data_IF_897081677849
#
_entry.id   IF_897081677849
#
_cell.length_a   1.000
_cell.length_b   1.000
_cell.length_c   1.000
_cell.angle_alpha   90.00
_cell.angle_beta   90.00
_cell.angle_gamma   90.00
#
_symmetry.space_group_name_H-M   'P 1'
#
loop_
_entity.id
_entity.type
_entity.pdbx_description
1 polymer ?
#
# COMPACT_ATOMS: atom_id res chain seq x y z
N UNK A 1 27.27 10.46 -16.46
CA UNK A 1 25.75 9.50 -15.63
C UNK A 1 26.40 8.04 -15.08
N UNK A 2 27.06 7.30 -15.61
CA UNK A 2 27.25 6.32 -15.06
C UNK A 2 27.95 6.16 -13.82
N UNK A 3 28.66 6.77 -13.44
CA UNK A 3 29.78 6.83 -11.83
C UNK A 3 28.31 7.30 -10.89
N UNK A 4 26.79 7.81 -11.24
CA UNK A 4 25.98 8.17 -10.47
C UNK A 4 25.16 7.11 -9.91
N UNK A 5 25.27 6.21 -11.04
CA UNK A 5 24.62 5.14 -10.42
C UNK A 5 24.97 4.12 -9.45
N UNK A 6 26.79 4.43 -9.02
CA UNK A 6 27.34 3.61 -7.87
C UNK A 6 27.26 4.00 -6.46
N UNK A 7 26.44 5.42 -6.80
CA UNK A 7 26.51 5.92 -5.39
C UNK A 7 25.26 6.69 -4.84
N UNK A 8 24.28 6.73 -6.30
CA UNK A 8 22.63 7.04 -6.04
C UNK A 8 21.62 6.25 -6.65
N UNK A 9 20.79 6.19 -5.77
CA UNK A 9 19.39 5.46 -6.49
C UNK A 9 18.95 5.75 -8.05
N UNK A 10 18.48 4.99 -8.68
CA UNK A 10 18.22 5.12 -10.02
C UNK A 10 17.09 6.15 -10.27
N UNK A 11 16.22 6.11 -9.31
CA UNK A 11 14.72 6.82 -8.77
C UNK A 11 15.59 8.09 -8.86
N UNK A 12 17.03 8.24 -8.15
CA UNK A 12 17.38 9.86 -7.59
C UNK A 12 17.46 10.09 -9.31
N UNK A 13 18.56 9.30 -10.01
CA UNK A 13 18.92 9.83 -10.74
C UNK A 13 18.19 10.15 -12.40
N UNK A 14 17.19 9.40 -11.95
CA UNK A 14 16.36 9.81 -13.20
C UNK A 14 15.18 11.18 -12.39
N UNK A 15 15.65 11.42 -11.31
CA UNK A 15 14.74 12.54 -10.84
C UNK A 15 15.50 14.13 -11.07
N UNK A 16 16.54 13.93 -10.72
CA UNK A 16 17.61 14.68 -11.20
C UNK A 16 17.57 15.01 -12.71
N UNK A 17 17.78 14.58 -13.65
CA UNK A 17 17.80 13.98 -15.16
C UNK A 17 16.55 14.86 -15.42
N UNK A 18 15.41 14.89 -14.87
CA UNK A 18 14.33 15.46 -15.03
C UNK A 18 14.36 17.33 -14.44
N UNK A 19 15.09 16.73 -13.71
CA UNK A 19 15.21 18.41 -13.12
C UNK A 19 15.99 19.10 -13.82
N UNK A 20 17.09 18.79 -14.19
CA UNK A 20 18.01 19.44 -15.51
C UNK A 20 17.40 19.89 -17.13
N UNK A 21 16.66 18.81 -17.43
CA UNK A 21 15.87 18.84 -18.16
C UNK A 21 14.96 19.96 -18.54
N UNK A 22 14.17 20.06 -17.68
CA UNK A 22 13.43 21.47 -16.96
C UNK A 22 14.45 22.43 -17.13
N UNK A 23 15.31 22.45 -16.24
CA UNK A 23 15.84 23.83 -16.24
C UNK A 23 17.11 24.24 -17.46
N UNK A 24 16.77 23.54 -18.34
CA UNK A 24 17.64 23.56 -19.34
C UNK A 24 16.90 24.26 -20.52
N UNK A 25 15.61 22.95 -20.68
CA UNK A 25 14.41 23.91 -21.45
C UNK A 25 13.66 24.83 -21.01
N UNK A 26 13.68 25.24 -19.91
CA UNK A 26 12.02 26.22 -19.64
C UNK A 26 13.04 27.41 -18.95
N UNK A 27 13.96 27.40 -18.26
CA UNK A 27 14.85 28.38 -17.42
C UNK A 27 15.85 28.77 -18.71
N UNK A 28 16.41 27.77 -19.05
CA UNK A 28 17.86 28.73 -19.88
C UNK A 28 17.43 28.76 -21.73
N UNK A 29 16.12 28.05 -22.08
CA UNK A 29 15.59 28.38 -23.27
C UNK A 29 16.71 27.56 -24.29
N UNK A 30 17.45 26.33 -23.53
CA UNK A 30 18.58 25.83 -24.70
C UNK A 30 18.15 24.69 -24.95
N UNK A 31 17.88 24.20 -26.20
CA UNK A 31 18.11 22.40 -26.23
C UNK A 31 18.49 21.47 -25.57
N UNK A 32 17.90 20.44 -24.98
CA UNK A 32 18.52 19.77 -24.28
C UNK A 32 19.23 18.71 -25.29
N UNK A 33 20.88 18.33 -24.87
CA UNK A 33 21.37 17.25 -25.28
C UNK A 33 20.58 16.18 -25.13
N UNK A 34 20.86 14.95 -25.36
CA UNK A 34 20.50 13.98 -24.74
C UNK A 34 21.71 12.86 -24.41
N UNK A 35 21.98 13.10 -23.25
CA UNK A 35 22.95 11.74 -22.45
C UNK A 35 23.19 10.64 -22.79
N UNK A 36 23.92 9.86 -23.10
CA UNK A 36 23.38 8.25 -23.03
C UNK A 36 23.59 7.79 -21.45
N UNK A 37 23.02 7.47 -21.00
CA UNK A 37 22.85 7.07 -19.44
C UNK A 37 22.32 5.53 -19.93
N UNK A 38 23.37 4.26 -19.80
CA UNK A 38 23.06 3.09 -19.51
C UNK A 38 22.45 2.42 -18.18
N UNK A 39 21.22 2.45 -18.76
CA UNK A 39 19.94 1.78 -17.62
C UNK A 39 20.68 1.00 -17.11
N UNK A 40 21.05 0.93 -15.70
CA UNK A 40 21.55 -0.13 -14.89
C UNK A 40 19.80 -1.49 -14.89
N UNK A 41 20.65 -2.90 -15.03
CA UNK A 41 19.57 -3.54 -14.56
C UNK A 41 18.88 -3.06 -13.61
N UNK A 42 17.63 -3.35 -13.67
CA UNK A 42 16.57 -3.20 -12.42
C UNK A 42 17.07 -4.73 -11.24
N UNK A 43 17.49 -4.66 -10.38
CA UNK A 43 17.32 -5.23 -9.74
C UNK A 43 16.32 -5.36 -9.00
N UNK A 44 14.91 -5.90 -9.20
CA UNK A 44 14.01 -6.16 -8.46
C UNK A 44 13.67 -6.90 -7.07
N UNK A 45 13.68 -5.95 -6.02
CA UNK A 45 13.79 -6.77 -4.65
C UNK A 45 12.99 -7.25 -4.34
N UNK A 46 12.29 -8.37 -3.97
CA UNK A 46 11.22 -8.84 -3.58
C UNK A 46 10.78 -8.13 -2.33
N UNK A 47 9.62 -7.13 -2.48
CA UNK A 47 8.79 -6.42 -1.01
C UNK A 47 8.68 -7.45 0.45
N UNK A 48 9.06 -6.71 1.38
CA UNK A 48 9.33 -6.90 2.85
C UNK A 48 7.96 -7.02 3.13
N UNK A 49 7.46 -8.02 3.27
CA UNK A 49 5.80 -8.28 3.45
C UNK A 49 6.11 -9.35 5.10
N UNK A 50 4.95 -8.53 5.88
CA UNK A 50 4.88 -9.46 6.91
C UNK A 50 4.11 -10.17 7.01
N UNK A 51 3.71 -11.59 7.97
CA UNK A 51 2.99 -12.26 8.37
C UNK A 51 1.38 -11.12 8.83
N UNK A 52 0.44 -12.41 8.94
CA UNK A 52 -0.49 -11.69 9.43
C UNK A 52 -0.04 -11.22 11.30
N UNK A 53 0.80 -12.54 11.41
CA UNK A 53 0.96 -12.64 13.22
C UNK A 53 1.51 -11.49 13.46
N UNK A 54 2.76 -11.08 12.61
CA UNK A 54 3.73 -10.23 12.46
C UNK A 54 3.05 -8.84 12.33
N UNK A 55 1.94 -8.82 11.57
CA UNK A 55 1.34 -7.14 11.29
C UNK A 55 0.70 -6.93 12.90
N UNK A 56 -0.35 -8.12 13.05
CA UNK A 56 -0.95 -7.74 14.25
C UNK A 56 -0.26 -7.05 15.71
N UNK A 57 0.99 -8.29 15.64
CA UNK A 57 2.14 -7.84 16.97
C UNK A 57 2.56 -5.99 16.38
N UNK A 58 2.81 -5.99 15.71
CA UNK A 58 2.87 -4.44 14.94
C UNK A 58 2.51 -3.50 15.58
N UNK A 59 1.00 -3.16 14.97
CA UNK A 59 -0.28 -2.71 15.15
C UNK A 59 -0.54 -2.61 16.70
N UNK A 60 -0.43 -3.90 17.50
CA UNK A 60 -0.40 -3.40 19.09
C UNK A 60 0.55 -3.07 19.91
N UNK A 61 1.98 -3.29 19.52
CA UNK A 61 3.10 -2.28 19.75
C UNK A 61 2.74 -1.17 19.85
N UNK A 62 2.20 -0.32 18.83
CA UNK A 62 2.13 1.27 18.49
C UNK A 62 1.52 1.75 20.08
N UNK A 63 1.90 2.65 20.83
CA UNK A 63 1.73 2.85 21.56
C UNK A 63 0.84 4.03 21.96
N UNK A 64 0.70 5.01 21.01
CA UNK A 64 -0.53 5.88 20.87
C UNK A 64 -1.39 5.78 19.99
N UNK A 65 -2.73 5.59 20.65
CA UNK A 65 -3.99 5.11 20.28
C UNK A 65 -4.14 5.56 18.22
N UNK A 66 -3.59 7.00 18.28
CA UNK A 66 -4.13 7.98 16.82
C UNK A 66 -3.07 7.01 15.83
N UNK A 67 -2.15 6.21 16.47
CA UNK A 67 -0.79 6.22 15.29
C UNK A 67 -1.60 4.55 15.48
N UNK A 68 -2.06 3.44 16.17
CA UNK A 68 -2.56 2.24 16.35
C UNK A 68 -3.75 2.17 15.41
N UNK A 69 -4.84 3.21 15.43
CA UNK A 69 -5.90 3.25 14.70
C UNK A 69 -5.33 3.54 13.31
N UNK A 70 -4.85 4.28 13.17
CA UNK A 70 -4.25 5.18 11.54
C UNK A 70 -3.75 3.58 10.93
N UNK A 71 -2.72 2.88 11.46
CA UNK A 71 -2.07 1.81 10.83
C UNK A 71 -2.92 0.15 10.73
N UNK A 72 -3.93 0.42 11.75
CA UNK A 72 -5.04 -0.42 11.52
C UNK A 72 -5.85 -0.02 9.94
N UNK A 73 -6.22 0.84 10.20
CA UNK A 73 -7.08 1.33 9.02
C UNK A 73 -6.78 1.30 7.66
N UNK A 74 -4.88 1.85 7.68
CA UNK A 74 -4.08 1.76 6.35
C UNK A 74 -4.09 0.10 6.09
N UNK A 75 -3.60 -0.83 6.99
CA UNK A 75 -3.38 -2.34 6.67
C UNK A 75 -4.90 -2.63 6.23
N UNK A 76 -5.98 -2.38 7.18
CA UNK A 76 -7.20 -3.94 6.40
C UNK A 76 -7.97 -3.10 5.63
N UNK A 77 -7.99 -1.78 5.19
CA UNK A 77 -8.25 -1.15 3.57
C UNK A 77 -7.88 -1.11 2.63
N UNK A 78 -5.83 -1.32 2.52
CA UNK A 78 -4.96 -1.52 1.68
C UNK A 78 -4.99 -0.09 1.50
N UNK A 79 -4.88 0.84 1.75
CA UNK A 79 -4.75 2.37 1.89
C UNK A 79 -2.88 2.65 1.43
N UNK A 80 -3.15 3.80 0.89
CA UNK A 80 -1.26 4.41 0.78
C UNK A 80 -1.49 5.17 1.85
N UNK A 81 -0.56 5.85 2.57
CA UNK A 81 0.13 6.80 3.92
C UNK A 81 -1.33 8.03 3.39
N UNK A 82 -1.10 8.40 2.44
CA UNK A 82 -1.76 10.20 2.11
C UNK A 82 -3.25 9.58 2.02
N UNK A 83 -3.69 8.29 1.53
CA UNK A 83 -5.08 8.50 1.43
C UNK A 83 -5.40 7.92 2.74
N UNK A 84 -4.78 7.39 3.56
CA UNK A 84 -5.26 7.17 4.82
C UNK A 84 -5.22 7.99 5.76
N UNK A 85 -4.29 9.49 5.30
CA UNK A 85 -4.19 10.83 5.98
C UNK A 85 -5.28 11.73 5.68
N UNK A 86 -5.82 11.90 4.62
CA UNK A 86 -6.76 12.54 4.12
C UNK A 86 -8.06 11.68 3.95
N UNK A 87 -8.23 10.85 5.01
CA UNK A 87 -9.41 10.18 4.80
C UNK A 87 -10.88 10.77 5.39
N UNK A 88 -11.81 11.30 5.50
CA UNK A 88 -12.68 12.14 5.95
C UNK A 88 -14.13 11.36 6.89
N UNK A 89 -14.50 12.11 7.66
CA UNK A 89 -16.05 11.25 8.17
C UNK A 89 -16.90 10.76 7.14
N UNK A 90 -16.73 12.01 6.50
CA UNK A 90 -18.12 11.62 5.36
C UNK A 90 -17.64 10.97 4.51
N UNK A 91 -16.32 10.45 4.48
CA UNK A 91 -15.75 9.03 3.47
C UNK A 91 -16.85 7.34 3.97
N UNK A 92 -16.79 7.74 4.92
CA UNK A 92 -17.13 6.63 6.01
C UNK A 92 -18.86 5.96 5.23
N UNK A 93 -19.22 4.96 4.54
CA UNK A 93 -20.30 4.40 4.82
C UNK A 93 -20.25 3.21 5.47
N UNK A 94 -21.19 3.26 6.66
CA UNK A 94 -21.27 2.48 7.93
C UNK A 94 -22.24 1.35 7.54
N UNK A 95 -22.81 1.93 6.47
CA UNK A 95 -24.51 1.14 6.12
C UNK A 95 -24.35 0.26 4.92
N UNK A 96 -22.91 0.46 4.23
CA UNK A 96 -22.79 -0.53 3.24
C UNK A 96 -20.93 -1.07 3.55
N UNK A 97 -20.94 -0.95 4.77
CA UNK A 97 -19.43 -1.73 4.71
C UNK A 97 -18.50 -1.35 4.05
N UNK A 98 -18.47 0.23 3.15
CA UNK A 98 -17.34 0.71 2.68
C UNK A 98 -16.69 1.85 3.57
N UNK A 99 -15.77 2.57 2.46
CA UNK A 99 -15.01 3.91 2.59
C UNK A 99 -15.23 4.27 1.02
N UNK A 100 -15.37 5.70 1.18
CA UNK A 100 -14.68 6.63 -0.15
C UNK A 100 -13.53 7.28 -0.12
N UNK A 101 -12.97 6.66 -1.25
CA UNK A 101 -11.05 6.43 -0.96
C UNK A 101 -10.90 7.52 -2.65
N UNK A 102 -10.94 9.55 -2.12
CA UNK A 102 -11.03 10.45 -2.95
C UNK A 102 -9.76 10.05 -3.46
N UNK A 103 -9.41 10.74 -4.90
CA UNK A 103 -8.30 11.31 -5.46
C UNK A 103 -6.93 10.59 -5.33
N UNK A 104 -7.04 9.04 -5.71
CA UNK A 104 -6.21 7.79 -5.53
C UNK A 104 -5.16 8.06 -7.11
N UNK A 105 -3.87 7.13 -6.98
CA UNK A 105 -3.31 7.60 -8.02
C UNK A 105 -4.03 7.59 -9.19
N UNK A 106 -3.75 8.84 -9.62
CA UNK A 106 -4.28 9.13 -11.06
C UNK A 106 -5.59 9.91 -11.01
N UNK A 107 -6.30 10.89 -9.81
CA UNK A 107 -7.67 11.20 -9.74
C UNK A 107 -8.78 10.30 -9.59
N UNK A 108 -8.90 9.19 -9.55
CA UNK A 108 -9.47 8.18 -9.53
C UNK A 108 -10.20 7.47 -8.06
N UNK A 109 -11.36 7.82 -8.08
CA UNK A 109 -12.06 7.35 -6.95
C UNK A 109 -12.26 5.98 -6.83
N UNK A 110 -12.52 5.25 -5.51
CA UNK A 110 -13.00 3.88 -5.43
C UNK A 110 -13.44 4.01 -4.53
N UNK A 111 -14.39 2.69 -4.16
CA UNK A 111 -14.54 2.38 -2.75
C UNK A 111 -13.81 0.85 -2.02
N UNK A 112 -13.38 1.21 -1.13
CA UNK A 112 -12.54 -0.11 -0.60
C UNK A 112 -13.91 -0.63 0.95
N UNK A 113 -13.36 -1.93 0.72
CA UNK A 113 -14.42 -2.68 1.87
C UNK A 113 -13.52 -2.06 3.42
N UNK A 114 -14.66 -1.90 4.26
CA UNK A 114 -14.66 -1.31 5.55
C UNK A 114 -14.94 -2.60 6.49
N UNK A 115 -13.92 -3.39 7.02
CA UNK A 115 -14.27 -4.39 8.19
C UNK A 115 -14.45 -4.00 9.24
N UNK A 116 -15.47 -4.32 10.41
CA UNK A 116 -16.62 -4.03 11.49
C UNK A 116 -15.49 -3.67 12.35
N UNK A 117 -14.40 -4.48 12.06
CA UNK A 117 -13.08 -4.02 13.78
C UNK A 117 -12.49 -3.12 13.26
N UNK A 118 -12.19 -2.47 11.97
CA UNK A 118 -11.71 -1.26 11.05
C UNK A 118 -12.46 0.07 11.66
N UNK A 119 -14.09 -0.22 11.09
CA UNK A 119 -15.16 0.95 11.94
C UNK A 119 -14.76 0.79 13.00
N UNK A 120 -15.27 0.26 13.87
CA UNK A 120 -15.36 0.30 15.61
C UNK A 120 -13.89 1.16 15.73
N UNK A 121 -12.74 0.53 15.39
CA UNK A 121 -11.42 1.28 15.91
C UNK A 121 -11.27 3.09 15.91
N UNK A 122 -12.21 3.05 14.41
CA UNK A 122 -12.59 4.51 13.89
C UNK A 122 -13.03 5.68 14.89
N UNK A 123 -14.57 4.40 15.15
CA UNK A 123 -15.68 5.42 15.95
C UNK A 123 -15.20 5.43 17.19
N UNK A 124 -14.26 4.36 17.79
CA UNK A 124 -13.57 4.97 19.34
C UNK A 124 -12.58 5.98 19.18
N UNK A 125 -11.94 6.11 18.03
CA UNK A 125 -10.99 7.18 18.16
C UNK A 125 -11.39 7.95 18.03
N UNK A 126 -12.74 8.53 16.85
CA UNK A 126 -13.09 9.89 16.75
C UNK A 126 -14.31 9.92 17.50
N UNK A 127 -14.53 9.33 18.73
CA UNK A 127 -14.86 9.73 19.59
C UNK A 127 -14.12 10.59 20.82
N UNK A 128 -12.68 10.41 20.76
CA UNK A 128 -12.16 11.14 22.00
C UNK A 128 -11.64 12.55 21.17
N UNK A 129 -12.24 13.14 20.02
CA UNK A 129 -12.07 14.59 19.29
C UNK A 129 -13.00 15.22 18.69
N UNK A 130 -14.12 14.16 18.26
CA UNK A 130 -15.07 14.42 17.17
C UNK A 130 -15.05 15.71 16.37
N UNK A 131 -14.22 15.83 15.64
CA UNK A 131 -13.56 16.46 14.49
C UNK A 131 -14.66 16.08 13.51
N UNK A 132 -15.45 16.95 12.59
CA UNK A 132 -16.41 17.46 12.27
C UNK A 132 -15.95 17.11 10.39
N UNK A 133 -15.07 17.37 10.17
CA UNK A 133 -14.21 16.71 8.72
C UNK A 133 -13.43 15.33 8.91
N UNK A 134 -12.05 15.42 9.60
CA UNK A 134 -11.10 14.57 9.70
C UNK A 134 -11.44 13.96 10.38
N UNK A 135 -10.99 12.50 9.88
CA UNK A 135 -10.82 10.89 10.98
C UNK A 135 -9.14 11.18 11.58
N UNK A 136 -8.44 11.56 11.32
CA UNK A 136 -6.99 11.45 11.31
C UNK A 136 -6.60 13.06 11.85
N UNK A 137 -7.55 14.45 12.89
CA UNK A 137 -6.85 15.56 12.98
C UNK A 137 -5.61 15.64 13.44
N UNK A 138 -4.55 16.82 12.92
CA UNK A 138 -3.18 16.48 13.93
C UNK A 138 -3.70 17.23 15.38
N UNK A 139 -3.18 16.40 16.46
CA UNK A 139 -3.20 16.34 17.41
C UNK A 139 -2.62 16.96 18.59
N UNK A 140 -2.64 18.24 18.32
CA UNK A 140 -2.17 19.31 19.21
C UNK A 140 -2.93 20.08 20.02
N UNK A 141 -2.57 19.50 21.36
CA UNK A 141 -3.28 20.44 22.74
C UNK A 141 -4.67 19.49 23.03
N UNK A 142 -5.27 20.45 23.63
CA UNK A 142 -6.91 19.44 24.38
C UNK A 142 -7.73 19.19 23.50
N UNK A 143 -8.63 18.71 23.69
CA UNK A 143 -10.05 17.66 22.52
C UNK A 143 -10.61 19.20 21.70
N UNK A 144 -10.37 19.97 22.20
CA UNK A 144 -11.62 21.31 22.12
C UNK A 144 -10.42 21.84 20.62
N UNK A 145 -9.06 21.79 20.94
CA UNK A 145 -8.45 22.40 19.63
C UNK A 145 -7.95 21.37 18.96
N UNK A 146 -8.24 20.09 18.60
CA UNK A 146 -8.11 19.38 17.63
C UNK A 146 -9.63 18.94 17.08
N UNK A 147 -10.79 19.44 17.61
CA UNK A 147 -11.93 19.44 17.33
C UNK A 147 -12.15 20.55 15.90
N UNK A 148 -10.62 21.46 16.05
CA UNK A 148 -10.54 22.61 15.64
C UNK A 148 -9.45 22.63 14.24
N UNK A 149 -8.58 22.06 14.39
CA UNK A 149 -7.30 21.13 13.77
C UNK A 149 -7.84 21.38 11.99
N UNK A 150 -6.76 22.39 11.20
CA UNK A 150 -7.47 22.38 9.87
C UNK A 150 -6.25 21.66 8.69
N UNK A 151 -5.45 21.26 10.29
CA UNK A 151 -4.55 19.78 9.44
C UNK A 151 -4.34 18.26 9.54
N UNK A 152 -3.89 17.59 8.82
CA UNK A 152 -4.00 15.62 9.09
C UNK A 152 -3.24 15.77 10.05
N UNK A 153 -2.78 14.63 10.40
CA UNK A 153 -2.24 13.92 10.88
C UNK A 153 -0.35 13.84 10.34
N UNK A 154 0.55 14.30 10.99
CA UNK A 154 1.82 14.91 10.09
C UNK A 154 2.04 13.40 9.52
N UNK A 155 2.74 13.29 8.72
CA UNK A 155 3.50 12.46 8.00
C UNK A 155 5.29 11.54 8.51
N UNK A 156 5.91 12.77 9.00
CA UNK A 156 6.89 12.61 9.97
C UNK A 156 6.55 11.62 10.78
N UNK A 157 5.51 12.03 11.70
CA UNK A 157 4.96 11.87 12.85
C UNK A 157 4.94 9.96 12.87
N UNK A 158 3.72 9.76 11.64
CA UNK A 158 3.48 8.61 11.17
C UNK A 158 4.69 7.68 10.86
N UNK A 159 5.76 7.89 10.37
CA UNK A 159 6.86 7.34 9.89
C UNK A 159 7.62 7.27 11.18
N UNK A 160 8.02 7.86 12.16
CA UNK A 160 8.70 7.72 13.49
C UNK A 160 7.73 7.05 14.10
N UNK A 161 6.97 6.35 14.06
CA UNK A 161 5.60 5.75 14.67
C UNK A 161 5.72 4.25 14.77
N UNK A 162 5.84 4.72 13.22
CA UNK A 162 6.05 2.72 12.42
C UNK A 162 7.25 2.17 12.30
N UNK A 163 8.61 3.35 12.76
CA UNK A 163 9.85 2.39 12.85
C UNK A 163 10.25 2.16 14.23
N UNK A 164 9.64 3.05 15.36
CA UNK A 164 9.61 2.49 16.65
C UNK A 164 9.02 1.07 16.89
N UNK A 165 7.46 1.18 16.58
CA UNK A 165 6.94 -0.28 16.60
C UNK A 165 7.63 -1.59 15.87
N UNK A 166 8.24 -1.45 14.68
CA UNK A 166 9.25 -2.48 14.59
C UNK A 166 10.62 -2.74 15.17
N UNK A 167 11.22 -1.43 15.88
CA UNK A 167 12.30 -1.81 16.97
C UNK A 167 11.92 -2.56 17.71
N UNK A 168 10.14 -2.29 18.34
CA UNK A 168 9.68 -2.37 19.68
C UNK A 168 9.63 -3.71 19.56
N UNK A 169 9.37 -4.58 18.04
CA UNK A 169 9.02 -5.96 18.03
C UNK A 169 10.04 -6.94 17.21
N UNK A 170 11.79 -6.27 17.73
CA UNK A 170 12.40 -6.81 17.03
C UNK A 170 12.46 -7.42 15.61
N UNK A 171 11.85 -6.84 14.55
CA UNK A 171 11.43 -6.92 13.59
C UNK A 171 12.82 -6.24 12.84
N UNK A 172 14.20 -6.97 11.99
CA UNK A 172 15.28 -6.88 11.28
C UNK A 172 14.91 -6.00 9.73
N UNK A 173 13.73 -6.22 9.39
CA UNK A 173 13.47 -5.93 7.48
C UNK A 173 13.17 -4.60 7.84
N UNK A 174 13.21 -3.92 6.65
CA UNK A 174 12.79 -2.49 6.44
C UNK A 174 11.36 -1.99 5.84
N UNK A 175 10.57 -2.15 7.03
CA UNK A 175 9.21 -1.96 7.31
C UNK A 175 8.52 -0.68 7.41
N UNK A 176 7.96 -0.09 6.69
CA UNK A 176 7.27 1.01 6.39
C UNK A 176 5.92 0.49 5.83
N UNK A 177 5.05 2.12 6.09
CA UNK A 177 3.34 2.14 5.42
C UNK A 177 3.23 1.50 4.36
N UNK A 178 4.33 1.35 3.34
CA UNK A 178 4.14 0.51 1.89
C UNK A 178 4.13 -0.96 2.72
N UNK A 179 5.29 -1.58 3.20
CA UNK A 179 5.24 -2.52 3.19
C UNK A 179 4.04 -2.87 3.99
N UNK A 180 2.87 -2.46 5.00
CA UNK A 180 1.73 -2.68 5.33
C UNK A 180 0.66 -3.15 4.45
N UNK A 181 0.59 -2.23 3.23
CA UNK A 181 0.03 -2.60 2.15
C UNK A 181 0.27 -3.82 1.04
N UNK A 182 1.47 -3.76 1.31
CA UNK A 182 1.82 -4.83 0.32
C UNK A 182 1.53 -6.21 0.77
N UNK A 183 1.96 -5.97 1.69
CA UNK A 183 1.68 -6.84 3.52
C UNK A 183 -0.53 -7.18 2.83
N UNK A 184 -0.69 -6.82 2.79
CA UNK A 184 -2.38 -6.51 2.96
C UNK A 184 -2.71 -7.34 1.47
N UNK A 185 -2.18 -6.81 0.15
CA UNK A 185 -2.42 -7.06 -1.35
C UNK A 185 -1.92 -8.47 -1.06
N UNK A 186 -0.78 -9.21 -0.57
CA UNK A 186 -0.14 -10.51 0.11
C UNK A 186 -1.40 -11.62 0.50
N UNK A 187 -1.69 -11.50 1.09
CA UNK A 187 -2.28 -11.52 2.14
C UNK A 187 -3.62 -12.02 1.66
N UNK A 188 -4.23 -11.04 0.82
CA UNK A 188 -5.42 -11.17 0.66
C UNK A 188 -5.51 -12.14 -0.62
N UNK A 189 -4.88 -12.36 -1.57
CA UNK A 189 -3.69 -13.18 -2.60
C UNK A 189 -4.05 -14.77 -1.88
N UNK A 190 -3.00 -14.80 -1.00
CA UNK A 190 -2.71 -16.05 -0.36
C UNK A 190 -4.27 -16.50 0.36
N UNK A 191 -5.48 -15.86 0.50
CA UNK A 191 -6.70 -16.42 0.99
C UNK A 191 -7.59 -16.14 -0.25
N UNK A 192 -6.91 -16.14 -1.47
CA UNK A 192 -7.20 -16.69 -2.83
C UNK A 192 -8.40 -15.89 -2.96
N UNK A 193 -8.48 -14.37 -2.90
CA UNK A 193 -9.02 -13.27 -3.19
C UNK A 193 -8.58 -13.20 -5.12
N UNK A 194 -9.10 -12.81 -5.97
CA UNK A 194 -8.91 -12.59 -7.41
C UNK A 194 -8.28 -11.20 -7.34
N UNK A 195 -7.50 -11.37 -8.50
CA UNK A 195 -6.17 -10.33 -8.99
C UNK A 195 -6.69 -8.94 -8.87
N UNK A 196 -7.80 -9.17 -9.63
CA UNK A 196 -8.63 -8.19 -10.85
C UNK A 196 -9.03 -7.15 -9.36
N UNK A 197 -10.30 -8.14 -8.44
CA UNK A 197 -10.31 -7.70 -6.81
C UNK A 197 -9.62 -6.95 -5.87
N UNK A 198 -8.38 -7.51 -5.81
CA UNK A 198 -6.86 -7.13 -5.49
C UNK A 198 -6.53 -5.37 -6.26
N UNK A 199 -6.94 -5.67 -7.62
CA UNK A 199 -6.39 -4.24 -8.16
C UNK A 199 -7.40 -3.70 -8.25
N UNK A 200 -8.72 -3.55 -8.28
CA UNK A 200 -9.22 -2.88 -7.98
C UNK A 200 -9.77 -1.86 -6.61
N UNK A 201 -9.39 -2.65 -5.05
CA UNK A 201 -9.71 -1.91 -4.38
C UNK A 201 -7.99 -1.57 -4.10
N UNK A 202 -6.75 -1.83 -4.84
CA UNK A 202 -5.37 -1.00 -4.21
C UNK A 202 -5.39 0.36 -5.51
N UNK A 203 -6.38 0.32 -6.18
CA UNK A 203 -6.73 1.44 -7.17
C UNK A 203 -5.21 1.30 -8.10
N UNK A 204 -4.65 0.05 -8.37
CA UNK A 204 -3.66 0.10 -9.24
C UNK A 204 -4.16 0.64 -10.61
N UNK A 205 -3.78 1.57 -11.56
CA UNK A 205 -3.78 1.67 -12.79
C UNK A 205 -2.98 0.57 -13.72
N UNK A 206 -1.90 -0.15 -13.47
CA UNK A 206 -0.86 -0.73 -13.97
C UNK A 206 -0.83 -2.02 -13.91
N UNK A 207 -1.84 -3.03 -14.36
CA UNK A 207 -1.85 -4.87 -13.63
C UNK A 207 0.04 -4.71 -13.19
N UNK A 208 1.28 -4.95 -14.36
CA UNK A 208 2.44 -4.91 -13.67
C UNK A 208 2.62 -4.78 -12.24
N UNK A 209 1.83 -3.74 -11.47
CA UNK A 209 2.22 -3.94 -10.06
C UNK A 209 1.86 -4.72 -9.10
N UNK A 210 0.44 -5.58 -9.45
CA UNK A 210 -0.24 -6.62 -8.57
C UNK A 210 0.24 -8.07 -9.46
N UNK A 211 0.70 -7.80 -10.59
CA UNK A 211 1.51 -9.24 -10.94
C UNK A 211 2.59 -9.45 -10.09
N UNK A 212 3.20 -8.24 -9.34
CA UNK A 212 4.62 -9.13 -8.45
C UNK A 212 3.73 -9.77 -7.16
N UNK A 213 2.47 -9.50 -6.88
CA UNK A 213 2.12 -10.13 -6.00
C UNK A 213 1.72 -11.57 -6.02
N UNK A 214 1.58 -11.84 -7.54
CA UNK A 214 1.07 -13.46 -7.95
C UNK A 214 2.61 -14.48 -7.92
N UNK A 215 3.52 -13.70 -7.97
CA UNK A 215 5.06 -14.47 -8.03
C UNK A 215 4.85 -14.88 -6.79
N UNK A 216 4.28 -14.08 -5.45
CA UNK A 216 4.77 -14.39 -4.07
C UNK A 216 3.90 -15.78 -3.63
N UNK A 217 2.90 -16.38 -4.00
CA UNK A 217 1.96 -17.02 -3.58
C UNK A 217 1.87 -18.72 -4.50
N UNK A 218 1.65 -19.55 -3.88
CA UNK A 218 1.96 -21.16 -4.24
C UNK A 218 -0.15 -21.40 -4.56
N UNK A 219 -0.54 -20.44 -4.06
CA UNK A 219 -1.74 -20.60 -3.87
C UNK A 219 -2.66 -21.09 -5.31
N UNK A 220 -1.95 -19.75 -6.12
CA UNK A 220 -2.43 -19.98 -7.72
C UNK A 220 -2.00 -21.45 -8.30
N UNK A 221 -0.97 -21.44 -8.45
CA UNK A 221 -0.82 -23.03 -8.65
C UNK A 221 -1.56 -24.32 -7.81
N UNK A 222 -1.40 -24.20 -7.07
CA UNK A 222 -2.50 -25.45 -6.07
C UNK A 222 -4.02 -25.02 -6.81
N UNK A 223 -4.49 -24.10 -7.17
CA UNK A 223 -5.86 -23.95 -7.13
C UNK A 223 -5.67 -24.34 -8.82
N UNK A 224 -5.20 -23.98 -9.67
CA UNK A 224 -4.80 -24.29 -10.83
C UNK A 224 -4.82 -25.63 -11.07
N UNK A 225 -3.87 -26.39 -10.26
CA UNK A 225 -3.54 -27.83 -10.37
C UNK A 225 -4.65 -28.77 -10.35
N UNK A 226 -5.68 -28.41 -8.85
CA UNK A 226 -6.68 -28.66 -8.74
C UNK A 226 -8.17 -28.69 -9.72
N UNK A 227 -8.30 -27.42 -10.32
CA UNK A 227 -8.68 -26.95 -11.32
C UNK A 227 -8.29 -27.84 -12.58
N UNK A 228 -7.17 -28.32 -13.05
CA UNK A 228 -6.88 -29.05 -13.84
C UNK A 228 -7.24 -30.13 -13.14
N UNK A 229 -6.98 -31.02 -12.57
CA UNK A 229 -7.20 -32.45 -12.26
C UNK A 229 -8.53 -32.62 -12.19
N UNK A 230 -9.67 -31.33 -11.57
CA UNK A 230 -10.99 -31.47 -11.83
C UNK A 230 -11.41 -31.86 -13.15
N UNK A 231 -11.02 -31.36 -14.04
CA UNK A 231 -10.94 -30.93 -15.74
C UNK A 231 -10.49 -32.60 -16.53
N UNK A 232 -9.29 -32.97 -15.75
CA UNK A 232 -8.83 -34.14 -15.94
C UNK A 232 -9.49 -35.72 -15.90
N UNK A 233 -10.80 -35.52 -14.78
CA UNK A 233 -11.16 -36.75 -13.81
C UNK A 233 -12.04 -37.30 -14.87
N UNK A 234 -12.70 -36.69 -15.99
CA UNK A 234 -13.57 -36.51 -17.17
C UNK A 234 -12.95 -37.40 -18.72
N UNK A 235 -11.54 -36.78 -18.52
CA UNK A 235 -10.88 -37.18 -19.63
C UNK A 235 -10.01 -39.17 -19.68
N UNK A 236 -10.43 -39.33 -20.64
CA UNK A 236 -9.83 -41.28 -20.80
C UNK A 236 -8.95 -40.65 -21.50
N UNK A 237 -7.84 -40.94 -21.55
CA UNK A 237 -6.22 -40.90 -22.27
C UNK A 237 -6.96 -42.57 -23.52
N UNK A 238 -6.72 -42.66 -24.63
CA UNK A 238 -6.67 -43.96 -25.30
C UNK A 238 -5.28 -44.24 -25.82
N UNK A 239 -4.92 -45.31 -25.51
CA UNK A 239 -3.51 -45.78 -25.80
C UNK A 239 -3.78 -46.91 -27.52
N UNK A 240 -3.48 -46.10 -27.96
CA UNK A 240 -2.89 -46.77 -29.24
C UNK A 240 -2.24 -47.91 -29.02
N UNK A 241 -2.67 -49.92 -28.85
CA UNK A 241 -2.07 -50.74 -28.98
C UNK A 241 -1.22 -50.63 -29.63
N UNK A 242 0.12 -50.83 -29.68
CA UNK A 242 1.41 -51.21 -30.24
C UNK A 242 0.97 -52.23 -30.75
N UNK A 243 0.34 -52.65 -31.87
CA UNK A 243 0.79 -53.90 -32.81
C UNK A 243 0.76 -53.77 -34.73
#
# INVERSE_FOLDING_TARGET
FAALVDSHSWSTVKLDRCGLRFFYYHTLGKQWVWVDIFRPPKVQSLPDVLTIEETWRLINTVRKLRYRVFFLTVYSMGLRLGEGLQLEVGDIDAARQRAHVRLGKGKKDRYVPLPMVTLEALRRYWASHRHPRLLFPNQNGTPAQIRKAQSFMDRGGVQLAIKAAVADCGIHRKISTHSLRHSYATHLLEAGVDLREIQRILGHADPKTTVRYAHLTDVTQEKAAGAIEQMMHAFQLRWEAAS
#
